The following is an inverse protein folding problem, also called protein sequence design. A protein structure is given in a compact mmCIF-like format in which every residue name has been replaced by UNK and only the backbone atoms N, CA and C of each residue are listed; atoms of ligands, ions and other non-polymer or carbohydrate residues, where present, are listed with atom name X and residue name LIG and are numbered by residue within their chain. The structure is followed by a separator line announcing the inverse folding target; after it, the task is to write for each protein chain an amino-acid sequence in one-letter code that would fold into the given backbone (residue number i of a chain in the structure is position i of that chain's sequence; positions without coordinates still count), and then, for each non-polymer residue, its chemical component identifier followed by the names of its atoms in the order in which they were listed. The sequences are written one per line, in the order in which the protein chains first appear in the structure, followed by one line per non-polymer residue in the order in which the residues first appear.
data_IF_706513307772
#
_entry.id   IF_706513307772
#
_cell.length_a   1.000
_cell.length_b   1.000
_cell.length_c   1.000
_cell.angle_alpha   90.00
_cell.angle_beta   90.00
_cell.angle_gamma   90.00
#
_symmetry.space_group_name_H-M   'P 1'
#
loop_
_entity.id
_entity.type
_entity.pdbx_description
1 polymer ?
#
# COMPACT_ATOMS: atom_id res chain seq x y z
N UNK A 1 9.93 -20.29 -32.27
CA UNK A 1 9.89 -18.59 -32.09
C UNK A 1 8.92 -18.69 -31.54
N UNK A 2 8.52 -17.41 -30.47
CA UNK A 2 7.98 -17.39 -29.35
C UNK A 2 6.56 -16.92 -29.30
N UNK A 3 5.81 -17.37 -30.43
CA UNK A 3 4.80 -16.82 -30.53
C UNK A 3 4.64 -15.31 -30.32
N UNK A 4 5.41 -14.24 -30.40
CA UNK A 4 4.75 -12.88 -29.71
C UNK A 4 4.56 -12.31 -31.05
N UNK A 5 3.19 -11.98 -31.58
CA UNK A 5 2.99 -10.70 -32.22
C UNK A 5 3.22 -9.41 -32.09
N UNK A 6 3.73 -8.72 -33.21
CA UNK A 6 4.39 -7.25 -33.39
C UNK A 6 3.02 -6.37 -34.06
N UNK A 7 3.11 -5.28 -33.56
CA UNK A 7 2.54 -4.42 -34.53
C UNK A 7 3.86 -3.60 -34.96
N UNK A 8 3.69 -3.21 -36.54
CA UNK A 8 4.28 -2.45 -36.97
C UNK A 8 4.09 -0.93 -37.69
N UNK A 9 4.49 0.05 -37.01
CA UNK A 9 3.62 1.22 -37.09
C UNK A 9 4.72 2.17 -38.40
N UNK A 10 4.06 2.11 -39.69
CA UNK A 10 5.18 3.36 -39.97
C UNK A 10 4.81 4.95 -40.65
N UNK A 11 5.33 5.85 -40.25
CA UNK A 11 5.37 6.88 -40.90
C UNK A 11 5.78 7.37 -42.21
N UNK A 12 5.37 7.74 -43.17
CA UNK A 12 5.53 8.06 -44.97
C UNK A 12 4.71 9.14 -45.02
N UNK A 13 5.54 10.10 -45.73
CA UNK A 13 5.19 11.07 -46.39
C UNK A 13 3.86 11.13 -46.99
N UNK A 14 3.06 12.03 -46.87
CA UNK A 14 1.57 11.55 -47.44
C UNK A 14 1.52 12.31 -49.16
N UNK A 15 1.08 10.98 -49.83
CA UNK A 15 0.83 11.05 -51.54
C UNK A 15 -0.02 10.55 -51.93
N UNK A 16 -1.03 11.87 -52.33
CA UNK A 16 -2.31 11.15 -52.39
C UNK A 16 -3.07 10.26 -53.94
N UNK A 17 -1.96 10.11 -54.53
CA UNK A 17 -2.75 8.74 -55.27
C UNK A 17 -2.00 7.23 -54.89
N UNK A 18 -1.26 6.95 -53.90
CA UNK A 18 -1.03 5.87 -53.60
C UNK A 18 -1.21 4.52 -52.84
N UNK A 19 -2.28 3.79 -52.62
CA UNK A 19 -2.24 2.59 -52.34
C UNK A 19 -1.34 1.66 -51.58
N UNK A 20 -1.33 2.10 -50.10
CA UNK A 20 -0.07 1.52 -49.48
C UNK A 20 -0.38 -0.09 -48.60
N UNK A 21 -0.07 -0.82 -49.58
CA UNK A 21 0.17 -2.25 -48.78
C UNK A 21 1.86 -2.65 -48.89
N UNK A 22 1.85 -4.17 -47.67
CA UNK A 22 2.79 -4.65 -47.09
C UNK A 22 3.83 -4.34 -47.62
N UNK A 23 3.42 -5.27 -48.71
CA UNK A 23 4.49 -5.74 -49.76
C UNK A 23 5.29 -4.68 -50.72
N UNK A 24 4.60 -3.49 -51.04
CA UNK A 24 4.66 -2.33 -51.28
C UNK A 24 5.63 -1.27 -50.59
N UNK A 25 5.85 -1.60 -49.55
CA UNK A 25 6.44 -0.96 -48.59
C UNK A 25 7.82 -2.06 -47.87
N UNK A 26 7.47 -3.28 -48.62
CA UNK A 26 8.74 -4.32 -48.19
C UNK A 26 9.57 -3.94 -49.26
N UNK A 27 9.20 -4.09 -50.37
CA UNK A 27 9.78 -4.08 -51.57
C UNK A 27 10.33 -2.50 -52.25
N UNK A 28 9.98 -1.30 -51.72
CA UNK A 28 10.34 -0.13 -52.24
C UNK A 28 10.61 1.02 -51.06
N UNK A 29 11.12 0.03 -49.69
CA UNK A 29 11.77 0.90 -48.27
C UNK A 29 12.67 2.00 -48.51
N UNK A 30 13.46 1.81 -49.73
CA UNK A 30 14.20 3.02 -50.00
C UNK A 30 13.72 3.72 -50.95
N UNK A 31 12.71 3.88 -51.86
CA UNK A 31 11.84 4.35 -52.74
C UNK A 31 10.65 5.24 -52.22
N UNK A 32 10.09 4.69 -51.40
CA UNK A 32 9.05 5.10 -50.42
C UNK A 32 10.38 5.61 -48.82
N UNK A 33 10.77 7.10 -48.74
CA UNK A 33 11.07 7.33 -48.04
C UNK A 33 10.16 7.15 -46.45
N UNK A 34 10.74 5.80 -45.84
CA UNK A 34 9.80 5.35 -44.43
C UNK A 34 10.34 6.48 -43.56
N UNK A 35 9.77 7.88 -43.47
CA UNK A 35 10.74 8.68 -42.44
C UNK A 35 10.56 8.36 -40.80
N UNK A 36 9.63 7.15 -40.48
CA UNK A 36 9.54 6.45 -38.82
C UNK A 36 9.01 5.22 -39.41
N UNK A 37 9.90 4.18 -38.77
CA UNK A 37 9.28 2.87 -38.31
C UNK A 37 9.37 2.45 -36.54
N UNK A 38 8.77 2.09 -36.27
CA UNK A 38 8.11 1.21 -34.96
C UNK A 38 7.64 -0.08 -34.96
N UNK A 39 8.28 -0.88 -34.14
CA UNK A 39 8.12 -2.59 -33.85
C UNK A 39 7.50 -2.12 -31.91
N UNK A 40 6.49 -2.53 -32.42
CA UNK A 40 5.90 -2.99 -30.74
C UNK A 40 5.32 -4.36 -30.40
N UNK A 41 5.43 -4.74 -29.17
CA UNK A 41 4.65 -5.95 -28.70
C UNK A 41 3.36 -6.12 -28.38
N UNK A 42 2.42 -6.76 -29.37
CA UNK A 42 1.30 -6.79 -29.56
C UNK A 42 0.40 -7.83 -28.50
N UNK A 43 1.27 -9.00 -28.38
CA UNK A 43 1.02 -9.91 -27.32
C UNK A 43 1.75 -9.87 -26.44
N UNK A 44 1.28 -10.29 -24.71
CA UNK A 44 2.29 -10.65 -23.46
C UNK A 44 1.85 -11.49 -22.97
N UNK A 45 2.75 -12.12 -22.04
CA UNK A 45 2.50 -13.35 -21.57
C UNK A 45 2.59 -13.07 -19.95
N UNK A 46 1.40 -13.14 -19.49
CA UNK A 46 1.01 -12.37 -18.08
C UNK A 46 0.22 -13.50 -17.43
N UNK A 47 -0.02 -13.34 -16.17
CA UNK A 47 -0.86 -14.58 -15.38
C UNK A 47 -2.47 -14.27 -15.67
N UNK A 48 -3.47 -15.05 -15.73
CA UNK A 48 -4.57 -14.11 -15.40
C UNK A 48 -4.82 -13.91 -14.64
N UNK A 49 -5.96 -12.78 -14.28
CA UNK A 49 -6.32 -11.76 -13.36
C UNK A 49 -7.15 -13.27 -12.02
N UNK A 50 -7.13 -12.86 -11.26
CA UNK A 50 -7.53 -13.10 -9.86
C UNK A 50 -9.13 -13.51 -10.22
N UNK A 51 -9.50 -14.59 -10.97
CA UNK A 51 -11.26 -15.36 -10.90
C UNK A 51 -12.02 -14.83 -9.73
N UNK A 52 -12.92 -14.10 -8.74
CA UNK A 52 -13.60 -14.38 -7.89
C UNK A 52 -14.67 -15.24 -8.25
N UNK A 53 -15.73 -16.18 -7.75
CA UNK A 53 -16.74 -17.23 -7.52
C UNK A 53 -16.93 -17.51 -6.34
N UNK A 54 -18.31 -17.51 -6.78
CA UNK A 54 -19.14 -17.73 -5.18
C UNK A 54 -18.95 -19.15 -4.58
N UNK A 55 -18.40 -19.39 -3.40
CA UNK A 55 -17.91 -20.23 -3.33
C UNK A 55 -19.20 -21.68 -3.17
N UNK A 56 -20.52 -21.26 -3.15
CA UNK A 56 -21.73 -22.38 -3.16
C UNK A 56 -21.95 -22.80 -4.97
N UNK A 57 -21.34 -21.88 -5.87
CA UNK A 57 -21.59 -22.27 -7.02
C UNK A 57 -21.03 -23.48 -8.06
N UNK A 58 -21.39 -24.45 -8.52
CA UNK A 58 -21.07 -25.57 -9.40
C UNK A 58 -20.16 -25.12 -10.08
N UNK A 59 -19.31 -24.20 -10.01
CA UNK A 59 -18.25 -23.51 -10.58
C UNK A 59 -17.41 -23.62 -9.68
N UNK A 60 -16.65 -24.85 -9.14
CA UNK A 60 -15.92 -24.42 -8.35
C UNK A 60 -14.34 -24.23 -8.34
N UNK A 61 -13.41 -24.21 -7.59
CA UNK A 61 -12.19 -23.17 -7.76
C UNK A 61 -11.46 -24.24 -9.02
N UNK A 62 -11.22 -23.82 -10.01
CA UNK A 62 -10.39 -23.98 -11.09
C UNK A 62 -8.80 -23.56 -10.70
N UNK A 63 -7.68 -24.28 -9.77
CA UNK A 63 -7.20 -23.83 -10.07
C UNK A 63 -6.25 -24.18 -11.40
N UNK A 64 -6.72 -23.35 -12.03
CA UNK A 64 -5.86 -23.43 -13.33
C UNK A 64 -4.64 -22.94 -12.73
N UNK A 65 -3.60 -23.69 -13.22
CA UNK A 65 -1.85 -23.83 -12.95
C UNK A 65 -1.74 -22.29 -13.61
N UNK A 66 -1.22 -21.87 -12.74
CA UNK A 66 -0.43 -20.38 -12.64
C UNK A 66 0.50 -20.07 -13.92
N UNK A 67 -0.11 -20.67 -14.90
CA UNK A 67 0.88 -20.62 -16.10
C UNK A 67 0.54 -19.16 -16.71
N UNK A 68 1.56 -18.32 -17.16
CA UNK A 68 1.55 -17.46 -17.75
C UNK A 68 0.75 -17.91 -19.19
N UNK A 69 -0.55 -16.76 -19.42
CA UNK A 69 -1.23 -17.38 -20.91
C UNK A 69 -1.17 -15.94 -21.98
N UNK A 70 -1.47 -16.10 -22.51
CA UNK A 70 -0.96 -15.02 -23.78
C UNK A 70 -2.50 -13.96 -23.82
N UNK A 71 -2.03 -12.64 -23.39
CA UNK A 71 -2.99 -12.18 -23.52
C UNK A 71 -2.43 -11.00 -24.74
N UNK A 72 -3.35 -10.53 -25.40
CA UNK A 72 -3.18 -9.32 -26.30
C UNK A 72 -3.32 -7.96 -25.62
N UNK A 73 -3.17 -6.83 -26.51
CA UNK A 73 -3.23 -5.42 -25.81
C UNK A 73 -4.55 -4.46 -26.44
N UNK A 74 -5.45 -4.54 -25.74
CA UNK A 74 -6.53 -3.90 -26.67
C UNK A 74 -6.64 -2.40 -27.36
N UNK A 75 -5.64 -1.90 -26.33
CA UNK A 75 -5.16 -0.66 -26.38
C UNK A 75 -4.22 -0.35 -26.92
N UNK A 76 -3.75 0.64 -27.80
CA UNK A 76 -2.35 1.10 -28.21
C UNK A 76 -2.29 2.57 -28.79
N UNK A 77 -1.44 2.96 -28.02
CA UNK A 77 -1.49 5.28 -27.97
C UNK A 77 -0.05 5.14 -28.44
N UNK A 78 -0.20 6.23 -29.59
CA UNK A 78 1.27 6.82 -30.06
C UNK A 78 1.19 8.21 -29.91
N UNK A 79 2.43 8.40 -29.19
CA UNK A 79 2.05 10.33 -28.76
C UNK A 79 3.49 10.55 -30.34
N UNK A 80 3.19 11.73 -30.79
CA UNK A 80 3.48 12.58 -31.33
C UNK A 80 3.84 13.76 -31.18
N UNK A 81 5.26 14.11 -31.32
CA UNK A 81 5.87 16.05 -30.83
C UNK A 81 5.45 16.62 -31.99
N UNK A 82 4.52 17.94 -32.03
CA UNK A 82 3.99 18.82 -32.63
C UNK A 82 4.70 20.09 -32.51
N UNK A 83 5.02 20.32 -31.52
CA UNK A 83 5.21 21.66 -30.45
C UNK A 83 7.06 22.17 -31.29
N UNK A 84 7.73 21.21 -31.80
CA UNK A 84 9.22 21.45 -31.91
C UNK A 84 9.35 21.51 -33.20
N UNK A 85 9.93 22.98 -33.62
CA UNK A 85 10.26 22.84 -35.62
C UNK A 85 11.87 23.20 -35.21
N UNK A 86 12.23 23.26 -34.50
CA UNK A 86 14.16 23.58 -34.61
C UNK A 86 14.43 22.74 -33.07
N UNK A 87 15.90 22.45 -33.70
CA UNK A 87 16.46 21.54 -32.62
C UNK A 87 17.95 21.88 -32.09
N UNK A 88 18.22 22.15 -31.23
CA UNK A 88 19.94 22.35 -31.61
C UNK A 88 20.75 21.05 -31.50
N UNK A 89 21.92 21.08 -32.50
CA UNK A 89 22.56 19.78 -32.91
C UNK A 89 23.45 19.61 -31.87
N UNK A 90 23.64 20.03 -31.54
CA UNK A 90 24.75 20.14 -29.89
C UNK A 90 24.50 19.41 -28.81
N UNK A 91 22.96 19.35 -28.12
CA UNK A 91 22.19 19.37 -27.51
C UNK A 91 21.27 18.96 -26.74
N UNK A 92 21.00 17.64 -27.51
CA UNK A 92 19.95 16.75 -27.76
C UNK A 92 19.47 15.95 -26.43
N UNK A 93 18.62 16.25 -25.86
CA UNK A 93 18.52 15.58 -24.14
C UNK A 93 18.46 13.89 -24.83
N UNK A 94 19.03 13.12 -23.99
CA UNK A 94 19.61 11.94 -23.86
C UNK A 94 18.17 10.92 -23.94
N UNK A 95 17.13 11.44 -23.27
CA UNK A 95 15.77 10.67 -23.49
C UNK A 95 15.55 10.55 -24.71
N UNK A 96 15.70 11.61 -25.45
CA UNK A 96 15.25 11.64 -26.98
C UNK A 96 16.26 10.76 -27.71
N UNK A 97 17.71 10.38 -27.70
CA UNK A 97 18.34 10.10 -28.88
C UNK A 97 17.19 8.83 -29.67
N UNK A 98 16.98 7.85 -29.41
CA UNK A 98 16.20 6.69 -29.29
C UNK A 98 15.02 7.17 -30.03
N UNK A 99 14.71 8.21 -29.79
CA UNK A 99 13.72 8.52 -30.80
C UNK A 99 14.02 9.80 -32.19
N UNK A 100 15.25 10.39 -31.94
CA UNK A 100 15.98 11.30 -32.33
C UNK A 100 16.32 10.96 -34.03
N UNK A 101 15.77 10.83 -35.26
CA UNK A 101 16.70 10.47 -36.50
C UNK A 101 16.55 11.90 -37.30
N UNK A 102 17.73 11.64 -38.44
CA UNK A 102 18.04 12.77 -39.18
C UNK A 102 18.23 12.19 -40.42
N UNK A 103 17.38 13.09 -41.63
CA UNK A 103 17.59 12.84 -42.76
C UNK A 103 17.40 13.96 -43.80
N UNK A 104 18.37 13.68 -44.30
CA UNK A 104 18.44 15.28 -45.38
C UNK A 104 18.58 16.91 -45.01
N UNK A 105 19.45 16.77 -43.58
CA UNK A 105 19.38 17.96 -43.01
C UNK A 105 18.27 18.49 -41.48
N UNK A 106 17.17 17.68 -42.02
CA UNK A 106 15.79 17.24 -41.67
C UNK A 106 15.73 16.84 -40.29
N UNK A 107 15.45 16.76 -38.89
CA UNK A 107 14.48 15.68 -38.37
C UNK A 107 13.49 15.26 -38.66
N UNK A 108 13.37 13.94 -38.54
CA UNK A 108 12.16 12.99 -38.54
C UNK A 108 11.18 12.94 -36.96
N UNK A 109 10.05 13.18 -37.55
CA UNK A 109 8.96 13.54 -36.66
C UNK A 109 8.95 12.17 -35.33
N UNK A 110 8.68 12.61 -33.98
CA UNK A 110 9.20 12.05 -32.77
C UNK A 110 8.51 11.56 -32.50
N UNK A 111 8.25 10.16 -32.90
CA UNK A 111 6.75 9.33 -32.04
C UNK A 111 7.25 8.54 -31.63
N UNK A 112 6.51 8.25 -30.33
CA UNK A 112 6.83 7.32 -29.21
C UNK A 112 5.75 6.32 -28.76
N UNK A 113 6.00 5.38 -28.48
CA UNK A 113 4.75 4.57 -27.72
C UNK A 113 4.49 4.77 -26.51
N UNK A 114 3.19 5.02 -26.37
CA UNK A 114 3.17 5.63 -24.76
C UNK A 114 2.86 4.07 -24.13
N UNK A 115 4.24 4.01 -23.40
CA UNK A 115 4.35 2.82 -22.05
C UNK A 115 3.45 3.03 -21.11
N UNK A 116 3.47 4.32 -20.67
CA UNK A 116 2.26 4.79 -19.70
C UNK A 116 0.80 4.26 -19.83
N UNK A 117 0.34 3.92 -20.55
CA UNK A 117 -0.39 3.22 -21.22
C UNK A 117 -0.86 1.78 -21.69
N UNK A 118 0.54 1.51 -21.53
CA UNK A 118 1.24 0.00 -21.83
C UNK A 118 0.40 -0.81 -20.38
N UNK A 119 -1.05 -1.16 -19.86
CA UNK A 119 -1.09 -1.58 -18.48
C UNK A 119 -1.83 -2.73 -18.77
N UNK A 120 -1.84 -3.55 -18.14
CA UNK A 120 -2.42 -5.47 -18.10
C UNK A 120 -3.98 -4.93 -17.59
N UNK A 121 -4.51 -4.00 -17.45
CA UNK A 121 -5.96 -3.92 -17.55
C UNK A 121 -6.63 -3.46 -18.77
N UNK A 122 -5.48 -2.65 -19.94
CA UNK A 122 -5.99 -3.04 -21.50
C UNK A 122 -5.60 -4.23 -21.77
N UNK A 123 -4.98 -5.48 -21.28
CA UNK A 123 -4.50 -6.72 -21.87
C UNK A 123 -6.05 -7.76 -21.62
N UNK A 124 -6.43 -7.89 -22.89
CA UNK A 124 -7.39 -9.39 -22.98
C UNK A 124 -6.82 -10.95 -23.14
N UNK A 125 -7.66 -11.44 -22.20
CA UNK A 125 -6.56 -12.63 -22.49
C UNK A 125 -6.80 -13.38 -23.64
N UNK A 126 -6.11 -14.43 -24.54
CA UNK A 126 -6.48 -15.13 -25.75
C UNK A 126 -7.03 -16.60 -25.33
N UNK A 127 -8.39 -17.01 -25.59
CA UNK A 127 -8.83 -17.69 -25.56
C UNK A 127 -8.81 -18.90 -26.63
N UNK A 128 -9.04 -20.24 -26.80
CA UNK A 128 -9.05 -21.43 -28.20
C UNK A 128 -10.41 -20.91 -28.46
N UNK A 129 -11.27 -20.23 -28.29
CA UNK A 129 -13.00 -19.98 -29.18
C UNK A 129 -12.29 -18.71 -29.65
N UNK A 130 -11.58 -17.46 -29.36
CA UNK A 130 -11.66 -16.22 -29.64
C UNK A 130 -10.68 -15.81 -31.29
N UNK A 131 -11.44 -16.15 -31.92
CA UNK A 131 -10.96 -15.87 -33.73
C UNK A 131 -11.04 -14.23 -33.74
N UNK A 132 -11.82 -13.43 -33.09
CA UNK A 132 -11.70 -11.91 -33.44
C UNK A 132 -11.46 -11.37 -32.22
N UNK A 133 -10.95 -10.20 -32.03
CA UNK A 133 -10.66 -9.26 -31.37
C UNK A 133 -10.56 -8.11 -31.73
N UNK A 134 -10.98 -6.71 -30.79
CA UNK A 134 -11.10 -5.32 -31.41
C UNK A 134 -9.68 -4.74 -30.61
N UNK A 135 -8.94 -4.00 -31.38
CA UNK A 135 -7.72 -3.33 -31.17
C UNK A 135 -8.37 -1.40 -31.44
N UNK A 136 -8.17 -1.45 -30.03
CA UNK A 136 -8.56 0.05 -30.03
C UNK A 136 -6.82 1.05 -30.48
N UNK A 137 -6.44 1.77 -31.71
CA UNK A 137 -5.79 2.91 -31.97
C UNK A 137 -5.57 3.81 -31.07
N UNK A 138 -5.34 4.91 -30.77
CA UNK A 138 -4.91 6.11 -30.02
C UNK A 138 -4.14 6.84 -30.80
N UNK A 139 -4.16 8.11 -31.47
CA UNK A 139 -3.18 9.07 -31.60
C UNK A 139 -3.53 10.02 -30.87
N UNK A 140 -2.39 10.67 -30.02
CA UNK A 140 -2.44 11.81 -29.17
C UNK A 140 -1.03 13.13 -29.72
N UNK A 141 -1.49 14.12 -29.75
CA UNK A 141 -0.39 15.01 -30.39
C UNK A 141 0.12 15.26 -28.61
N UNK A 142 1.98 15.53 -28.54
CA UNK A 142 1.88 15.76 -27.38
C UNK A 142 3.09 16.84 -27.62
N UNK A 143 3.32 17.93 -26.16
CA UNK A 143 4.04 18.89 -26.26
C UNK A 143 5.49 18.46 -25.53
N UNK A 144 6.32 19.17 -26.22
CA UNK A 144 8.32 18.48 -25.64
C UNK A 144 8.52 18.28 -24.52
N UNK A 145 7.65 19.49 -23.38
CA UNK A 145 8.26 19.19 -21.81
C UNK A 145 7.82 17.58 -21.56
N UNK A 146 6.07 17.05 -21.72
CA UNK A 146 5.56 16.46 -21.69
C UNK A 146 5.89 15.07 -22.05
N UNK A 147 6.35 15.04 -23.06
CA UNK A 147 7.34 13.70 -23.72
C UNK A 147 8.39 13.13 -22.81
N UNK A 148 9.40 14.46 -22.67
CA UNK A 148 10.69 14.41 -22.08
C UNK A 148 10.37 13.42 -20.39
N UNK A 149 9.48 14.22 -19.45
CA UNK A 149 8.53 13.83 -18.72
C UNK A 149 8.13 11.99 -18.68
N UNK A 150 7.30 11.90 -19.70
CA UNK A 150 6.84 10.46 -20.40
C UNK A 150 8.04 9.94 -20.12
N UNK A 151 8.72 9.99 -21.22
CA UNK A 151 10.36 9.06 -21.37
C UNK A 151 11.36 9.11 -20.01
N UNK A 152 11.34 9.98 -19.33
CA UNK A 152 12.25 9.54 -18.40
C UNK A 152 11.47 8.61 -17.09
N UNK A 153 9.86 9.09 -17.07
CA UNK A 153 9.24 8.25 -16.05
C UNK A 153 9.54 6.27 -16.34
N UNK A 154 9.51 6.37 -18.02
CA UNK A 154 9.45 5.32 -18.54
C UNK A 154 10.58 4.55 -18.14
N UNK A 155 11.74 5.17 -18.35
CA UNK A 155 13.21 4.92 -18.09
C UNK A 155 13.42 4.24 -16.00
N UNK A 156 12.61 5.09 -15.55
CA UNK A 156 12.07 4.59 -14.16
C UNK A 156 11.99 3.39 -14.00
N UNK A 157 10.48 3.06 -14.66
CA UNK A 157 10.04 2.02 -14.25
C UNK A 157 11.21 0.77 -14.97
N UNK A 158 11.35 1.03 -15.90
CA UNK A 158 12.05 0.22 -16.35
C UNK A 158 13.28 -0.13 -15.51
N UNK A 159 13.84 0.66 -14.88
CA UNK A 159 15.07 0.77 -13.08
C UNK A 159 14.03 0.20 -12.63
N UNK A 160 12.72 0.21 -11.66
CA UNK A 160 12.10 -0.13 -10.97
C UNK A 160 11.79 -1.65 -11.29
N UNK A 161 11.67 -2.31 -12.83
CA UNK A 161 11.46 -3.56 -12.74
C UNK A 161 12.71 -4.23 -12.61
N UNK A 162 14.01 -3.49 -13.05
CA UNK A 162 15.14 -4.30 -12.63
C UNK A 162 15.44 -5.08 -11.56
N UNK A 163 14.64 -3.64 -10.52
CA UNK A 163 14.75 -4.16 -8.99
C UNK A 163 14.14 -5.60 -8.42
N UNK A 164 13.52 -5.88 -9.49
CA UNK A 164 12.11 -6.80 -8.60
C UNK A 164 11.04 -6.97 -9.02
N UNK A 165 10.39 -5.33 -8.87
CA UNK A 165 8.71 -5.06 -8.13
C UNK A 165 8.50 -6.02 -9.69
N UNK A 166 7.18 -6.25 -9.38
CA UNK A 166 6.31 -7.34 -10.35
C UNK A 166 5.50 -6.11 -11.31
N UNK A 167 5.17 -6.30 -11.98
CA UNK A 167 4.70 -6.29 -12.88
C UNK A 167 3.33 -5.50 -13.14
N UNK A 168 2.27 -5.68 -11.80
CA UNK A 168 1.06 -5.37 -11.18
C UNK A 168 1.66 -3.83 -10.43
N UNK A 169 2.47 -3.80 -9.61
CA UNK A 169 2.72 -3.04 -9.47
C UNK A 169 3.29 -1.28 -10.26
N UNK A 170 3.86 -2.06 -11.00
CA UNK A 170 4.55 -0.77 -12.33
C UNK A 170 3.26 -0.34 -12.65
N UNK A 171 2.20 -1.32 -12.78
CA UNK A 171 0.95 -0.85 -13.17
C UNK A 171 0.22 0.28 -13.00
N UNK A 172 0.22 -0.19 -11.05
CA UNK A 172 -0.65 0.88 -10.56
C UNK A 172 0.05 1.45 -10.57
N UNK A 173 1.35 2.13 -10.52
CA UNK A 173 1.85 3.43 -10.53
C UNK A 173 1.86 4.23 -11.78
N UNK A 174 2.36 3.52 -13.03
CA UNK A 174 1.57 3.99 -14.67
C UNK A 174 0.30 4.50 -14.36
N UNK A 175 -1.18 3.96 -13.80
CA UNK A 175 -2.00 4.09 -13.89
C UNK A 175 -2.32 5.77 -12.84
N UNK A 176 -1.68 5.84 -11.61
CA UNK A 176 -1.98 7.05 -11.03
C UNK A 176 -1.15 8.16 -11.82
N UNK A 177 -0.09 8.24 -12.79
CA UNK A 177 0.42 8.95 -13.59
C UNK A 177 -0.63 9.30 -14.96
N UNK A 178 -0.75 8.09 -15.36
CA UNK A 178 -2.11 7.98 -16.54
C UNK A 178 -3.30 8.69 -16.71
N UNK A 179 -3.90 8.29 -15.24
CA UNK A 179 -5.70 8.32 -15.92
C UNK A 179 -5.81 10.10 -14.63
N UNK A 180 -4.95 10.06 -13.71
CA UNK A 180 -4.75 11.26 -12.43
C UNK A 180 -4.43 12.53 -13.19
N UNK A 181 -5.26 13.65 -12.84
CA UNK A 181 -5.37 15.28 -12.91
C UNK A 181 -3.62 15.45 -12.35
N UNK A 182 -2.81 15.94 -12.59
CA UNK A 182 -1.20 16.53 -12.37
C UNK A 182 -1.44 16.91 -10.53
N UNK A 183 -2.55 17.91 -10.51
CA UNK A 183 -2.37 18.32 -9.20
C UNK A 183 -2.81 17.46 -8.10
N UNK A 184 -3.92 16.34 -8.13
CA UNK A 184 -4.04 15.10 -7.61
C UNK A 184 -2.80 13.98 -7.36
N UNK A 185 -2.09 13.97 -8.64
CA UNK A 185 -0.90 12.82 -8.42
C UNK A 185 0.19 14.00 -7.48
N UNK A 186 0.27 15.21 -8.04
CA UNK A 186 1.06 15.97 -7.25
C UNK A 186 1.34 15.32 -6.02
N UNK A 187 0.47 15.91 -5.20
CA UNK A 187 -0.53 15.95 -3.96
C UNK A 187 -0.35 14.77 -3.68
N UNK A 188 -0.71 13.40 -4.21
CA UNK A 188 -0.41 12.03 -3.71
C UNK A 188 1.11 11.85 -3.54
N UNK A 189 2.10 12.59 -3.80
CA UNK A 189 3.32 12.01 -3.69
C UNK A 189 4.00 13.05 -2.63
N UNK A 190 3.44 14.36 -2.31
CA UNK A 190 4.00 15.04 -1.22
C UNK A 190 3.21 14.36 0.40
N UNK A 191 1.82 13.83 -0.03
CA UNK A 191 1.37 12.86 1.00
C UNK A 191 1.78 11.61 1.31
N UNK A 192 2.31 11.14 0.94
CA UNK A 192 3.37 9.69 0.61
C UNK A 192 4.76 10.00 0.77
N UNK A 193 5.26 11.08 0.68
CA UNK A 193 6.32 11.58 1.53
C UNK A 193 5.89 11.69 2.42
N UNK A 194 5.04 12.58 3.17
CA UNK A 194 4.72 13.27 4.35
C UNK A 194 4.95 11.70 5.43
N UNK A 195 3.95 11.23 4.96
CA UNK A 195 3.51 9.57 5.75
C UNK A 195 4.58 8.89 6.02
N UNK A 196 5.70 8.94 4.54
CA UNK A 196 6.92 7.73 5.09
C UNK A 196 7.72 8.51 5.98
N UNK A 197 7.84 9.69 6.02
CA UNK A 197 8.78 10.30 7.03
C UNK A 197 8.12 10.48 8.35
N UNK A 198 6.75 10.17 9.04
CA UNK A 198 6.14 10.63 10.21
C UNK A 198 5.78 8.93 10.04
N UNK A 199 6.01 7.84 9.80
CA UNK A 199 5.95 6.31 9.64
C UNK A 199 7.78 6.16 10.32
N UNK A 200 8.76 6.69 9.30
CA UNK A 200 9.92 7.06 9.77
C UNK A 200 10.24 7.20 11.28
N UNK A 201 9.43 8.78 11.43
CA UNK A 201 10.20 9.34 12.85
C UNK A 201 8.35 8.64 13.97
N UNK A 202 7.78 7.69 13.36
CA UNK A 202 7.29 7.13 14.68
C UNK A 202 8.31 5.89 14.73
N UNK A 203 8.81 5.54 14.27
CA UNK A 203 9.89 4.51 14.17
C UNK A 203 11.24 4.97 14.92
N UNK A 204 11.66 5.83 14.75
CA UNK A 204 12.57 6.56 15.32
C UNK A 204 12.44 7.60 16.80
N UNK A 205 11.67 8.22 16.93
CA UNK A 205 11.09 8.93 17.85
C UNK A 205 9.83 8.22 18.89
N UNK A 206 9.45 7.26 18.32
CA UNK A 206 8.67 6.17 19.30
C UNK A 206 9.17 5.38 20.10
N UNK A 207 9.50 5.88 21.51
CA UNK A 207 10.51 5.27 22.50
C UNK A 207 9.87 3.70 22.74
N UNK A 208 9.21 3.38 22.21
CA UNK A 208 8.36 1.67 22.25
C UNK A 208 9.75 0.88 22.05
N UNK A 209 10.59 0.67 20.89
CA UNK A 209 11.34 -0.04 20.25
C UNK A 209 12.78 0.07 21.09
N UNK A 210 12.66 1.55 21.68
CA UNK A 210 14.20 1.61 22.87
C UNK A 210 13.57 0.94 23.86
N UNK A 211 12.15 1.55 24.80
CA UNK A 211 11.53 1.12 25.59
C UNK A 211 11.46 -0.53 25.59
N UNK A 212 11.04 -1.04 25.08
CA UNK A 212 11.43 -2.73 25.34
C UNK A 212 12.61 -2.70 25.04
N UNK A 213 13.43 -2.51 24.54
CA UNK A 213 15.03 -2.96 24.45
C UNK A 213 15.54 -3.13 25.39
N UNK A 214 15.59 -1.65 25.93
CA UNK A 214 16.03 -1.29 27.53
C UNK A 214 15.11 -1.92 28.72
N UNK A 215 13.92 -2.34 28.57
CA UNK A 215 13.50 -2.93 30.51
C UNK A 215 13.86 -4.36 30.60
N UNK A 216 13.77 -4.31 31.86
CA UNK A 216 14.29 -5.70 32.11
C UNK A 216 12.78 -6.53 32.76
N UNK A 217 11.82 -5.62 33.54
CA UNK A 217 10.63 -5.72 34.39
C UNK A 217 9.45 -5.92 33.33
N UNK A 218 8.53 -6.39 33.59
CA UNK A 218 7.24 -6.80 32.35
C UNK A 218 6.18 -5.76 33.39
N UNK A 219 6.40 -5.27 34.39
CA UNK A 219 5.29 -4.81 35.26
C UNK A 219 4.35 -3.64 34.76
N UNK A 220 3.37 -3.86 34.68
CA UNK A 220 2.64 -2.55 34.26
C UNK A 220 1.97 -2.76 32.01
N UNK A 221 2.60 -4.10 31.79
CA UNK A 221 1.94 -4.15 30.77
C UNK A 221 1.11 -5.85 30.26
N UNK A 222 0.07 -5.60 29.80
CA UNK A 222 -0.88 -6.79 29.98
C UNK A 222 -0.67 -7.34 28.89
N UNK A 223 0.21 -8.64 29.12
CA UNK A 223 0.80 -9.83 28.23
C UNK A 223 -0.77 -9.90 27.16
N UNK A 224 -1.95 -9.83 27.54
CA UNK A 224 -3.60 -10.26 27.10
C UNK A 224 -3.44 -9.21 26.21
N UNK A 225 -3.08 -7.99 26.24
CA UNK A 225 -3.33 -6.73 25.29
C UNK A 225 -2.29 -7.26 24.24
N UNK A 226 -1.17 -7.54 24.35
CA UNK A 226 0.07 -7.85 23.49
C UNK A 226 -0.51 -8.52 22.67
N UNK A 227 -0.76 -9.71 23.29
CA UNK A 227 -0.74 -11.19 22.26
C UNK A 227 -2.11 -10.69 21.12
N UNK A 228 -2.86 -9.70 22.03
CA UNK A 228 -4.31 -10.01 20.88
C UNK A 228 -3.93 -9.01 19.77
N UNK A 229 -2.96 -7.64 20.48
CA UNK A 229 -2.53 -6.92 19.03
C UNK A 229 -1.49 -7.17 17.99
N UNK A 230 -0.55 -8.67 18.16
CA UNK A 230 0.99 -9.15 17.48
C UNK A 230 -0.51 -10.46 16.69
N UNK A 231 -1.22 -11.19 17.46
CA UNK A 231 -2.27 -11.85 16.60
C UNK A 231 -3.28 -10.56 15.49
N UNK A 232 -3.73 -9.52 15.76
CA UNK A 232 -4.88 -8.59 14.81
C UNK A 232 -4.22 -8.04 13.78
N UNK A 233 -2.38 -8.09 14.06
CA UNK A 233 -1.35 -7.23 13.01
C UNK A 233 -1.48 -8.66 12.19
N UNK A 234 -0.50 -9.75 12.66
CA UNK A 234 -0.71 -10.66 11.70
C UNK A 234 -2.06 -11.54 11.01
N UNK A 235 -3.11 -11.01 11.43
CA UNK A 235 -4.46 -11.11 10.76
C UNK A 235 -4.61 -10.52 9.13
N UNK A 236 -4.29 -9.47 10.18
CA UNK A 236 -4.43 -7.95 8.88
C UNK A 236 -3.49 -8.19 7.98
N UNK A 237 -1.91 -8.26 8.32
CA UNK A 237 -0.60 -8.79 7.28
C UNK A 237 -1.59 -9.99 6.20
N UNK A 238 -1.16 -10.69 6.73
CA UNK A 238 -2.03 -12.07 5.83
C UNK A 238 -3.00 -11.56 4.87
N UNK A 239 -4.12 -10.72 5.02
CA UNK A 239 -5.06 -10.39 4.24
C UNK A 239 -4.70 -9.45 3.02
N UNK A 240 -3.79 -8.50 3.62
CA UNK A 240 -2.95 -7.35 3.17
C UNK A 240 -2.50 -8.17 1.81
N UNK A 241 -1.93 -9.11 2.15
CA UNK A 241 -0.98 -10.29 1.03
C UNK A 241 -2.01 -10.93 0.22
N UNK A 242 -2.76 -10.93 0.96
CA UNK A 242 -3.56 -12.35 -0.32
C UNK A 242 -4.52 -11.53 -1.09
N UNK A 243 -5.14 -9.83 -0.88
CA UNK A 243 -5.53 -8.98 -1.73
C UNK A 243 -4.49 -8.31 -2.39
N UNK A 244 -3.54 -8.75 -2.35
CA UNK A 244 -2.22 -8.20 -3.42
C UNK A 244 -2.43 -6.69 -3.65
N UNK A 245 -2.21 -6.27 -2.08
CA UNK A 245 -2.32 -5.06 -1.80
C UNK A 245 -0.91 -3.94 -2.15
N UNK A 246 -1.02 -2.43 -2.45
CA UNK A 246 0.29 -1.80 -3.42
C UNK A 246 1.07 -2.43 -1.65
N UNK A 247 2.67 -2.76 -2.49
CA UNK A 247 3.55 -2.45 -1.43
C UNK A 247 3.84 -1.25 -0.63
N UNK A 248 3.52 -0.13 -0.78
CA UNK A 248 3.47 0.94 0.11
C UNK A 248 3.31 0.94 1.43
N UNK A 249 1.91 0.27 1.22
CA UNK A 249 0.92 -0.05 2.43
C UNK A 249 1.28 -1.43 3.20
N UNK A 250 2.01 -2.75 2.17
CA UNK A 250 2.20 -4.27 2.56
C UNK A 250 3.45 -3.72 3.70
N UNK A 251 4.53 -3.21 2.98
CA UNK A 251 5.92 -2.91 3.66
C UNK A 251 6.37 -2.22 5.07
N UNK A 252 5.35 -1.00 5.18
CA UNK A 252 5.55 -0.40 6.64
C UNK A 252 4.67 -1.29 7.56
N UNK A 253 3.39 -1.91 7.22
CA UNK A 253 2.60 -3.03 8.00
C UNK A 253 3.27 -4.43 8.33
N UNK A 254 4.27 -5.12 7.64
CA UNK A 254 5.05 -6.26 7.80
C UNK A 254 5.76 -5.57 8.62
N UNK A 255 6.77 -4.95 8.73
CA UNK A 255 7.85 -4.13 9.69
C UNK A 255 6.76 -3.50 10.85
N UNK A 256 5.50 -3.56 11.20
CA UNK A 256 5.22 -3.44 12.28
C UNK A 256 4.50 -4.70 12.91
N UNK A 257 4.11 -5.56 12.04
CA UNK A 257 3.80 -7.17 12.15
C UNK A 257 5.05 -7.64 13.12
N UNK A 258 6.51 -7.78 12.35
CA UNK A 258 7.68 -8.07 13.00
C UNK A 258 8.06 -7.40 14.25
N UNK A 259 7.88 -6.33 14.15
CA UNK A 259 8.30 -5.54 15.97
C UNK A 259 7.03 -6.56 16.68
N UNK A 260 5.69 -6.22 16.56
CA UNK A 260 4.65 -7.03 17.48
C UNK A 260 5.36 -8.43 17.63
N UNK A 261 5.72 -9.06 16.65
CA UNK A 261 6.09 -10.70 17.41
C UNK A 261 7.35 -10.84 17.99
N UNK A 262 7.89 -9.44 17.40
CA UNK A 262 9.47 -9.31 18.46
C UNK A 262 8.87 -9.33 20.02
N UNK A 263 7.67 -8.33 20.46
CA UNK A 263 7.90 -8.19 21.61
C UNK A 263 7.00 -9.29 22.64
N UNK A 264 6.52 -10.02 21.61
CA UNK A 264 5.63 -11.28 21.82
C UNK A 264 6.94 -12.08 23.03
N UNK A 265 7.82 -12.18 21.66
CA UNK A 265 8.71 -13.79 22.04
C UNK A 265 9.79 -12.67 23.83
N UNK A 266 9.75 -11.59 23.49
CA UNK A 266 10.79 -10.65 24.35
C UNK A 266 9.75 -11.26 25.60
N UNK A 267 8.44 -10.76 25.81
CA UNK A 267 8.00 -11.25 27.12
C UNK A 267 7.96 -12.82 27.55
N UNK A 268 7.38 -13.59 26.53
CA UNK A 268 8.12 -15.01 27.00
C UNK A 268 9.27 -15.28 26.55
N UNK A 269 9.91 -15.00 28.26
CA UNK A 269 11.76 -15.25 28.20
C UNK A 269 11.60 -16.96 28.00
N UNK A 270 12.00 -17.25 27.09
CA UNK A 270 12.26 -18.92 27.06
C UNK A 270 13.10 -19.53 27.98
N UNK A 271 12.68 -19.90 28.71
CA UNK A 271 13.55 -20.63 30.02
C UNK A 271 13.92 -22.43 29.22
N UNK A 272 14.86 -22.48 28.54
CA UNK A 272 15.94 -23.29 27.86
C UNK A 272 15.99 -24.39 28.78
N UNK A 273 15.85 -24.53 30.56
CA UNK A 273 15.78 -25.22 31.28
C UNK A 273 14.49 -26.01 31.81
N UNK A 274 14.00 -25.30 31.33
CA UNK A 274 12.09 -26.10 31.63
C UNK A 274 11.30 -26.31 30.83
N UNK A 275 11.12 -26.04 29.44
CA UNK A 275 10.42 -25.58 27.96
C UNK A 275 9.33 -25.85 28.22
N UNK A 276 8.87 -24.61 29.07
CA UNK A 276 7.55 -23.76 29.68
C UNK A 276 7.86 -22.27 29.64
N UNK A 277 6.66 -21.88 29.38
CA UNK A 277 6.31 -20.33 29.03
C UNK A 277 6.16 -20.23 30.69
N UNK A 278 6.84 -19.87 31.39
CA UNK A 278 6.77 -19.23 32.99
C UNK A 278 6.08 -17.81 32.40
N UNK A 279 5.04 -17.74 33.41
CA UNK A 279 4.30 -16.64 33.59
C UNK A 279 4.78 -15.80 34.36
N UNK A 280 5.11 -14.59 34.61
CA UNK A 280 5.53 -13.72 35.64
C UNK A 280 4.18 -12.98 36.87
N UNK A 281 4.04 -13.31 37.73
CA UNK A 281 3.01 -12.80 38.09
C UNK A 281 2.46 -11.31 38.58
N UNK A 282 1.61 -11.07 38.01
CA UNK A 282 0.24 -9.83 37.81
C UNK A 282 0.66 -8.91 39.17
N UNK A 283 0.70 -7.74 39.37
CA UNK A 283 0.87 -6.92 40.58
C UNK A 283 -0.70 -6.48 40.93
N UNK A 284 -0.62 -5.89 42.06
CA UNK A 284 -1.62 -5.64 42.85
C UNK A 284 -2.70 -4.46 42.48
N UNK A 285 -1.78 -3.78 41.25
CA UNK A 285 -2.48 -2.28 41.09
C UNK A 285 -3.39 -2.64 39.77
N UNK A 286 -2.99 -3.72 38.79
CA UNK A 286 -3.48 -4.07 37.63
C UNK A 286 -5.09 -5.19 38.03
N UNK A 287 -4.92 -5.38 38.87
CA UNK A 287 -6.45 -6.39 39.30
C UNK A 287 -7.72 -5.30 39.10
N UNK A 288 -7.76 -4.27 39.63
CA UNK A 288 -8.49 -3.53 39.65
C UNK A 288 -9.20 -2.72 38.27
N UNK A 289 -8.18 -2.01 37.48
CA UNK A 289 -8.81 -2.03 36.33
C UNK A 289 -9.03 -3.16 35.52
N UNK A 290 -8.98 -4.33 35.63
CA UNK A 290 -8.92 -5.05 34.96
C UNK A 290 -10.69 -6.30 35.22
N UNK A 291 -10.78 -5.54 36.17
CA UNK A 291 -12.15 -6.08 36.71
C UNK A 291 -13.44 -5.32 36.20
N UNK A 292 -13.63 -4.03 35.36
CA UNK A 292 -14.10 -3.26 35.11
C UNK A 292 -14.41 -3.52 33.64
N UNK A 293 -12.36 -3.95 32.71
CA UNK A 293 -12.79 -4.29 31.69
C UNK A 293 -13.19 -5.86 31.53
N UNK A 294 -13.07 -6.45 32.40
CA UNK A 294 -13.63 -7.69 32.30
C UNK A 294 -15.16 -8.06 32.31
N UNK A 295 -15.47 -6.96 32.89
CA UNK A 295 -17.22 -7.15 32.88
C UNK A 295 -17.51 -6.09 31.17
N UNK A 296 -17.26 -5.48 31.22
CA UNK A 296 -17.34 -4.73 29.44
C UNK A 296 -16.96 -5.21 28.71
N UNK A 297 -15.92 -6.12 28.62
CA UNK A 297 -15.56 -7.14 27.60
C UNK A 297 -16.83 -8.63 27.45
N UNK A 298 -16.95 -8.91 28.65
CA UNK A 298 -17.84 -9.84 28.97
C UNK A 298 -19.37 -9.75 27.80
N UNK A 299 -20.17 -8.83 28.55
CA UNK A 299 -21.28 -7.95 27.65
C UNK A 299 -20.72 -8.13 26.47
N UNK A 300 -20.23 -7.50 26.00
CA UNK A 300 -19.71 -6.82 24.64
C UNK A 300 -19.50 -8.05 23.84
N UNK A 301 -18.64 -9.05 24.19
CA UNK A 301 -18.52 -10.04 23.47
C UNK A 301 -19.72 -11.09 22.99
N UNK A 302 -21.04 -11.09 24.21
CA UNK A 302 -21.78 -11.79 23.43
C UNK A 302 -22.81 -11.03 22.49
N UNK A 303 -23.00 -9.66 22.26
CA UNK A 303 -23.31 -9.39 20.73
C UNK A 303 -22.55 -9.52 19.54
N UNK A 304 -20.98 -9.25 20.18
CA UNK A 304 -19.94 -9.20 19.02
C UNK A 304 -19.48 -10.73 18.67
N UNK A 305 -19.42 -12.11 19.04
CA UNK A 305 -19.08 -13.37 18.60
C UNK A 305 -20.79 -13.47 17.69
N UNK A 306 -21.74 -13.22 17.56
CA UNK A 306 -22.84 -13.67 16.85
C UNK A 306 -23.09 -12.67 15.48
N UNK A 307 -22.86 -11.76 15.56
CA UNK A 307 -22.68 -10.43 14.57
C UNK A 307 -21.21 -10.96 14.39
N UNK A 308 -20.40 -11.34 14.35
CA UNK A 308 -19.15 -11.25 13.30
C UNK A 308 -19.50 -13.28 13.09
N UNK A 309 -20.26 -13.92 12.96
CA UNK A 309 -20.66 -15.35 12.89
C UNK A 309 -21.22 -14.88 11.91
N UNK A 310 -22.60 -13.94 12.54
CA UNK A 310 -23.54 -13.57 10.88
C UNK A 310 -22.79 -12.97 9.83
N UNK A 311 -21.84 -12.19 9.80
CA UNK A 311 -21.06 -11.66 8.59
C UNK A 311 -20.21 -12.48 8.23
N UNK A 312 -19.71 -13.42 8.53
CA UNK A 312 -18.83 -14.34 8.60
C UNK A 312 -20.09 -16.05 7.04
N UNK A 313 -21.16 -15.95 7.70
CA UNK A 313 -21.80 -17.03 6.92
C UNK A 313 -22.40 -15.91 6.04
N UNK A 314 -23.35 -14.87 6.09
CA UNK A 314 -23.40 -13.50 4.82
C UNK A 314 -22.72 -13.89 3.67
N UNK A 315 -21.38 -13.37 4.31
CA UNK A 315 -20.21 -12.96 3.05
C UNK A 315 -19.89 -14.55 2.72
N UNK A 316 -19.78 -15.67 3.36
CA UNK A 316 -20.01 -17.23 2.63
C UNK A 316 -20.71 -17.28 1.26
N UNK A 317 -22.32 -17.17 1.33
CA UNK A 317 -23.37 -17.29 1.04
C UNK A 317 -23.77 -16.52 -0.06
N UNK A 318 -23.04 -15.45 0.07
CA UNK A 318 -23.64 -14.13 -0.96
C UNK A 318 -22.66 -12.82 -1.52
N UNK A 319 -20.97 -13.33 -0.75
CA UNK A 319 -20.14 -12.51 -1.62
C UNK A 319 -19.23 -13.40 -2.49
N UNK A 320 -18.94 -12.73 -3.65
CA UNK A 320 -17.30 -13.74 -4.16
C UNK A 320 -16.18 -13.56 -3.44
N UNK A 321 -15.41 -15.12 -3.38
CA UNK A 321 -14.23 -15.02 -2.71
C UNK A 321 -13.15 -15.81 -3.89
N UNK A 322 -12.14 -15.58 -3.72
CA UNK A 322 -11.03 -16.05 -4.26
C UNK A 322 -10.66 -17.63 -4.07
N UNK A 323 -10.98 -17.73 -2.94
CA UNK A 323 -11.05 -19.69 -2.49
C UNK A 323 -10.94 -19.28 -1.16
N UNK A 324 -11.88 -20.71 -0.03
CA UNK A 324 -12.01 -20.59 1.11
C UNK A 324 -10.74 -20.10 2.04
N UNK A 325 -9.91 -19.91 1.67
CA UNK A 325 -9.03 -19.51 2.60
C UNK A 325 -8.34 -18.21 2.32
N UNK A 326 -9.07 -17.18 1.08
CA UNK A 326 -9.36 -15.93 1.31
C UNK A 326 -10.79 -15.41 2.07
N UNK A 327 -11.90 -16.20 1.92
CA UNK A 327 -13.27 -15.62 2.68
C UNK A 327 -12.67 -16.26 4.50
N UNK A 328 -11.74 -16.88 4.46
CA UNK A 328 -11.79 -17.21 6.52
C UNK A 328 -11.01 -16.25 6.46
N UNK A 329 -9.91 -15.52 6.22
CA UNK A 329 -8.97 -14.38 5.96
C UNK A 329 -10.03 -13.43 6.17
N UNK A 330 -10.46 -13.02 5.16
CA UNK A 330 -11.77 -11.96 4.89
C UNK A 330 -12.71 -11.46 6.33
N UNK A 331 -13.35 -12.99 6.82
CA UNK A 331 -13.73 -12.95 8.04
C UNK A 331 -12.82 -12.60 9.11
N UNK A 332 -11.77 -13.09 9.05
CA UNK A 332 -11.23 -12.99 10.67
C UNK A 332 -10.78 -11.88 10.26
N UNK A 333 -10.38 -10.83 9.24
CA UNK A 333 -9.86 -9.29 9.65
C UNK A 333 -11.41 -8.97 10.10
N UNK A 334 -12.71 -9.11 9.43
CA UNK A 334 -13.89 -8.20 10.06
C UNK A 334 -14.09 -8.56 11.17
N UNK A 335 -13.75 -9.46 11.86
CA UNK A 335 -14.10 -9.66 13.20
C UNK A 335 -12.58 -9.05 14.15
N UNK A 336 -11.71 -9.06 13.84
CA UNK A 336 -10.25 -8.36 13.99
C UNK A 336 -9.86 -6.82 14.19
N UNK A 337 -11.13 -6.41 12.84
CA UNK A 337 -11.50 -4.93 13.29
C UNK A 337 -12.50 -4.52 14.07
N UNK A 338 -13.64 -5.83 13.96
CA UNK A 338 -14.59 -5.19 15.43
C UNK A 338 -14.03 -4.92 16.63
N UNK A 339 -13.60 -6.89 16.35
CA UNK A 339 -13.23 -6.11 18.09
C UNK A 339 -12.33 -5.05 18.39
N UNK A 340 -11.01 -4.89 17.90
CA UNK A 340 -10.28 -3.45 17.42
C UNK A 340 -11.01 -2.59 18.26
N UNK A 341 -12.17 -2.21 17.43
CA UNK A 341 -12.99 -1.26 17.67
C UNK A 341 -13.51 -1.08 18.88
N UNK A 342 -13.87 -2.15 19.59
CA UNK A 342 -14.51 -2.38 21.05
C UNK A 342 -13.58 -2.20 21.98
N UNK A 343 -12.17 -3.15 21.81
CA UNK A 343 -10.97 -2.72 22.70
C UNK A 343 -10.70 -0.99 22.92
N UNK A 344 -11.14 -0.10 21.98
CA UNK A 344 -11.04 0.95 22.36
C UNK A 344 -11.79 1.80 22.85
N UNK A 345 -12.99 1.72 23.08
CA UNK A 345 -13.88 1.73 23.65
C UNK A 345 -14.14 2.05 25.55
N UNK A 346 -13.27 1.07 25.55
CA UNK A 346 -13.23 1.27 27.69
C UNK A 346 -12.58 2.40 27.92
N UNK A 347 -11.20 2.77 26.96
CA UNK A 347 -10.91 4.30 27.63
C UNK A 347 -11.73 5.48 27.38
N UNK A 348 -12.28 5.20 26.29
CA UNK A 348 -13.38 6.35 26.40
C UNK A 348 -14.59 6.33 27.06
N UNK A 349 -14.85 5.44 27.56
CA UNK A 349 -16.02 5.00 28.64
C UNK A 349 -15.15 5.53 29.90
N UNK A 350 -14.04 5.05 30.21
CA UNK A 350 -13.47 5.83 31.86
C UNK A 350 -12.99 7.23 32.01
N UNK A 351 -12.69 7.74 30.43
CA UNK A 351 -12.41 9.07 30.30
C UNK A 351 -13.94 9.73 30.81
N UNK A 352 -15.22 9.62 30.43
CA UNK A 352 -16.56 10.06 30.59
C UNK A 352 -17.02 10.20 31.86
N UNK A 353 -16.72 8.44 32.32
CA UNK A 353 -17.23 7.98 33.73
C UNK A 353 -16.28 8.99 34.64
N UNK A 354 -14.75 9.01 34.69
CA UNK A 354 -13.89 10.10 35.53
C UNK A 354 -14.33 11.47 35.66
N UNK A 355 -14.79 11.92 34.38
CA UNK A 355 -14.08 12.98 33.90
C UNK A 355 -12.89 13.77 33.77
N UNK A 356 -11.98 12.69 33.76
CA UNK A 356 -10.89 13.11 33.53
C UNK A 356 -9.99 12.22 32.05
N UNK A 357 -9.16 12.73 31.92
CA UNK A 357 -8.35 12.29 30.73
C UNK A 357 -7.31 11.63 31.26
N UNK A 358 -6.37 10.76 30.66
CA UNK A 358 -4.94 9.74 30.82
C UNK A 358 -3.86 10.98 30.61
N UNK A 359 -3.09 11.05 31.16
CA UNK A 359 -1.67 11.74 30.67
C UNK A 359 -1.06 11.76 29.65
N UNK A 360 -1.34 11.83 28.16
CA UNK A 360 -0.51 11.31 27.08
C UNK A 360 0.83 12.47 26.76
N UNK A 361 1.75 11.99 26.37
CA UNK A 361 2.62 12.41 25.77
C UNK A 361 2.48 13.24 24.93
N UNK A 362 2.31 14.68 24.61
CA UNK A 362 1.92 15.62 22.79
C UNK A 362 2.60 14.94 21.62
N UNK A 363 3.85 14.71 22.00
CA UNK A 363 4.70 14.23 20.99
C UNK A 363 3.96 12.62 20.24
N UNK A 364 4.23 11.96 21.00
CA UNK A 364 3.44 10.32 20.86
C UNK A 364 1.77 10.72 20.71
N UNK A 365 1.17 11.72 20.74
CA UNK A 365 0.04 11.88 20.97
C UNK A 365 -0.64 12.54 19.44
N UNK A 366 0.80 13.42 18.90
CA UNK A 366 0.47 14.10 17.85
C UNK A 366 1.19 12.67 16.28
N UNK A 367 2.19 11.82 16.35
CA UNK A 367 2.36 10.99 15.80
C UNK A 367 1.33 10.44 15.48
N UNK A 368 0.72 9.94 16.62
CA UNK A 368 -0.51 8.72 16.18
C UNK A 368 -1.46 9.92 15.37
N UNK A 369 -1.72 10.87 15.87
CA UNK A 369 -3.09 11.74 14.88
C UNK A 369 -2.92 11.99 13.29
N UNK A 370 -1.57 12.42 13.20
CA UNK A 370 -1.48 12.40 11.89
C UNK A 370 -0.96 11.00 10.66
N UNK A 371 -0.51 9.97 11.83
CA UNK A 371 -0.57 8.58 10.97
C UNK A 371 -1.79 8.11 10.74
N UNK A 372 -2.90 8.31 11.58
CA UNK A 372 -4.31 7.82 11.30
C UNK A 372 -5.27 9.12 10.32
N UNK A 373 -4.79 10.55 10.37
CA UNK A 373 -5.21 10.79 9.23
C UNK A 373 -4.71 10.56 7.72
N UNK A 374 -3.77 10.87 7.63
CA UNK A 374 -2.69 10.67 6.29
C UNK A 374 -3.16 8.94 5.97
N UNK A 375 -3.50 7.89 6.71
CA UNK A 375 -4.35 6.24 6.28
C UNK A 375 -5.62 6.87 5.86
N UNK A 376 -6.05 7.81 6.25
CA UNK A 376 -7.72 7.94 5.49
C UNK A 376 -7.31 8.59 4.27
N UNK A 377 -6.19 9.88 4.34
CA UNK A 377 -6.26 10.07 3.13
C UNK A 377 -6.09 9.35 1.67
N UNK A 378 -4.80 8.51 2.13
CA UNK A 378 -4.37 7.37 1.61
C UNK A 378 -5.47 6.09 1.01
N UNK A 379 -6.35 6.03 1.74
CA UNK A 379 -7.66 4.86 1.76
C UNK A 379 -8.30 5.59 0.74
N UNK A 380 -8.48 6.95 0.21
CA UNK A 380 -8.80 7.82 -1.01
C UNK A 380 -8.12 7.85 -2.14
N UNK A 381 -6.86 7.29 -2.00
CA UNK A 381 -5.82 7.88 -3.69
C UNK A 381 -5.57 6.58 -3.75
N UNK A 382 -5.50 5.55 -2.88
CA UNK A 382 -4.66 4.56 -3.27
C UNK A 382 -5.08 3.19 -3.70
N UNK A 383 -5.67 2.45 -4.02
CA UNK A 383 -6.55 1.37 -3.58
C UNK A 383 -6.08 -0.20 -2.83
N UNK A 384 -6.44 0.91 -1.81
CA UNK A 384 -6.70 -0.02 -0.89
C UNK A 384 -8.20 -1.02 -0.53
N UNK A 385 -8.14 -2.34 0.14
CA UNK A 385 -9.09 -2.95 0.44
C UNK A 385 -10.44 -2.02 1.34
N UNK A 386 -11.36 -2.47 0.65
CA UNK A 386 -12.42 -1.21 1.66
C UNK A 386 -12.54 -1.41 2.81
N UNK A 387 -12.56 -3.00 3.04
CA UNK A 387 -12.66 -3.15 4.68
C UNK A 387 -11.17 -2.55 5.62
N UNK A 388 -10.31 -2.52 5.23
CA UNK A 388 -8.65 -1.69 5.50
C UNK A 388 -9.02 -0.67 5.82
N UNK A 389 -9.96 0.60 4.84
CA UNK A 389 -10.19 1.89 4.59
C UNK A 389 -11.10 2.04 5.76
N UNK A 390 -12.36 1.26 6.05
CA UNK A 390 -13.28 1.51 7.37
C UNK A 390 -12.88 1.24 8.27
N UNK A 391 -11.29 0.14 8.24
CA UNK A 391 -11.05 0.70 9.55
C UNK A 391 -10.24 1.56 10.08
N UNK A 392 -9.37 2.46 8.82
CA UNK A 392 -8.50 3.18 8.88
C UNK A 392 -9.96 4.42 9.75
N UNK A 393 -10.77 4.83 9.09
CA UNK A 393 -11.89 5.47 9.43
C UNK A 393 -12.09 5.92 10.75
N UNK A 394 -12.25 4.27 11.17
CA UNK A 394 -13.11 4.15 12.50
C UNK A 394 -11.87 4.55 13.03
N UNK A 395 -10.99 4.42 13.35
CA UNK A 395 -9.49 4.75 14.02
C UNK A 395 -9.69 6.50 14.49
N UNK A 396 -10.28 7.32 13.38
CA UNK A 396 -9.87 8.58 13.08
C UNK A 396 -11.56 8.95 13.88
N UNK A 397 -12.47 8.03 13.86
CA UNK A 397 -13.70 9.24 14.46
C UNK A 397 -13.47 8.73 16.13
N UNK A 398 -12.84 7.84 16.46
CA UNK A 398 -12.31 7.22 17.73
C UNK A 398 -11.72 8.43 18.26
N UNK A 399 -10.81 8.64 17.38
CA UNK A 399 -9.61 9.63 17.80
C UNK A 399 -10.05 11.17 18.19
N UNK A 400 -11.14 11.49 17.55
CA UNK A 400 -11.81 12.77 17.08
C UNK A 400 -12.93 12.73 18.11
N UNK A 401 -13.54 11.55 19.07
CA UNK A 401 -13.93 11.91 20.28
C UNK A 401 -13.42 11.96 21.25
N UNK A 402 -11.98 10.89 21.10
CA UNK A 402 -11.13 11.21 22.27
C UNK A 402 -10.25 12.70 22.51
N UNK A 403 -9.98 13.37 21.59
CA UNK A 403 -9.84 14.89 21.12
C UNK A 403 -11.28 15.73 21.75
N UNK A 404 -11.96 15.38 21.72
CA UNK A 404 -13.59 16.13 22.41
C UNK A 404 -13.30 16.10 23.75
N UNK A 405 -13.31 14.79 24.46
CA UNK A 405 -13.06 14.31 25.71
C UNK A 405 -11.79 14.86 26.24
N UNK A 406 -11.03 15.20 25.64
CA UNK A 406 -9.71 16.04 26.42
C UNK A 406 -10.09 17.26 26.21
N UNK A 407 -10.85 17.85 25.21
CA UNK A 407 -10.88 19.37 25.38
C UNK A 407 -11.86 19.63 26.71
N UNK A 408 -12.72 18.61 27.27
CA UNK A 408 -13.94 18.91 28.19
C UNK A 408 -13.60 18.79 29.42
N UNK A 409 -13.09 17.78 29.59
CA UNK A 409 -12.32 17.09 30.72
C UNK A 409 -10.95 17.62 31.44
N UNK A 410 -10.36 17.56 32.26
CA UNK A 410 -9.10 18.22 32.95
C UNK A 410 -8.21 16.63 32.45
N UNK A 411 -6.74 16.70 32.34
CA UNK A 411 -5.64 16.02 32.21
C UNK A 411 -5.38 15.39 33.49
N UNK A 412 -5.46 14.25 33.81
CA UNK A 412 -5.08 14.25 34.95
C UNK A 412 -3.47 13.33 34.89
N UNK A 413 -2.45 14.24 35.29
CA UNK A 413 -1.44 13.45 35.63
C UNK A 413 -1.34 11.94 36.49
N UNK A 414 -1.93 11.82 37.35
CA UNK A 414 -1.88 10.30 38.30
C UNK A 414 -2.31 9.65 37.25
N UNK A 415 -2.72 9.42 36.21
CA UNK A 415 -3.26 8.64 35.74
C UNK A 415 -2.71 8.76 34.31
N UNK A 416 -1.88 8.10 34.13
CA UNK A 416 -0.64 7.05 32.95
C UNK A 416 -1.73 6.53 32.19
N UNK A 417 -2.05 6.88 31.26
CA UNK A 417 -2.76 5.75 29.74
C UNK A 417 -2.06 4.56 29.69
N UNK A 418 -2.55 3.47 29.61
CA UNK A 418 -1.78 1.99 29.69
C UNK A 418 -1.14 1.88 28.57
N UNK A 419 -1.43 3.04 27.51
CA UNK A 419 -0.50 3.01 26.19
C UNK A 419 0.94 4.03 26.44
N UNK A 420 0.24 4.99 27.46
CA UNK A 420 1.51 5.96 27.72
C UNK A 420 2.00 5.70 29.07
N UNK A 421 2.15 4.28 29.78
CA UNK A 421 2.70 3.74 30.33
C UNK A 421 4.30 3.53 30.34
N UNK A 422 4.07 3.10 28.36
CA UNK A 422 5.40 2.85 27.72
C UNK A 422 6.23 4.38 27.25
N UNK A 423 6.04 5.06 28.08
CA UNK A 423 6.49 7.12 27.18
C UNK A 423 6.78 7.21 29.02
N UNK A 424 5.71 7.06 29.79
CA UNK A 424 6.33 8.22 31.39
C UNK A 424 7.51 8.12 32.08
N UNK A 425 6.90 6.97 32.40
CA UNK A 425 8.60 6.45 32.84
C UNK A 425 10.03 6.64 32.03
N UNK A 426 9.81 7.09 31.20
CA UNK A 426 11.18 7.21 30.49
C UNK A 426 12.19 8.76 30.54
N UNK A 427 11.11 9.39 30.90
CA UNK A 427 11.28 10.84 31.14
C UNK A 427 11.76 11.19 32.57
N UNK A 428 11.25 10.20 33.66
CA UNK A 428 11.60 10.54 34.71
C UNK A 428 13.24 9.86 34.92
N UNK A 429 13.60 8.58 34.41
CA UNK A 429 15.09 7.77 34.30
C UNK A 429 15.38 8.85 33.66
N UNK A 430 15.33 9.26 32.68
CA UNK A 430 16.52 10.15 31.99
C UNK A 430 16.86 11.75 32.39
N UNK A 431 15.60 12.06 33.35
CA UNK A 431 15.69 13.22 34.26
C UNK A 431 16.44 13.06 35.16
N UNK A 432 16.41 12.07 35.98
CA UNK A 432 17.62 11.60 36.74
C UNK A 432 18.65 10.85 36.30
N UNK A 433 19.52 10.35 35.15
CA UNK A 433 20.29 10.29 34.73
C UNK A 433 21.57 11.03 34.52
N UNK A 434 20.33 12.09 33.85
CA UNK A 434 21.18 13.62 33.40
C UNK A 434 21.26 14.05 34.91
N UNK A 435 20.90 14.55 35.80
CA UNK A 435 20.69 14.76 37.50
C UNK A 435 22.05 14.22 37.69
N UNK A 436 21.87 12.70 37.36
CA UNK A 436 23.34 12.07 38.48
C UNK A 436 24.59 12.61 37.46
N UNK A 437 24.81 12.32 35.98
CA UNK A 437 25.86 12.85 35.22
C UNK A 437 26.07 14.25 35.55
N UNK A 438 25.07 15.19 35.66
CA UNK A 438 25.61 16.57 36.61
C UNK A 438 26.23 16.89 37.40
N UNK A 439 26.08 15.42 38.50
CA UNK A 439 26.43 16.28 40.07
C UNK A 439 27.54 15.16 39.69
N UNK A 440 28.00 14.51 38.89
CA UNK A 440 29.73 13.76 39.02
C UNK A 440 30.34 14.85 38.26
N UNK A 441 29.49 16.03 37.41
CA UNK A 441 31.29 16.92 36.76
C UNK A 441 30.91 17.77 37.28
N UNK A 442 30.39 18.43 38.65
CA UNK A 442 30.22 18.90 40.22
C UNK A 442 31.21 19.05 40.83
N UNK A 443 31.92 17.90 41.20
CA UNK A 443 32.19 16.97 42.07
C UNK A 443 33.94 16.50 41.79
N UNK A 444 34.28 16.79 40.34
CA UNK A 444 35.70 16.76 39.89
C UNK A 444 36.30 17.99 39.64
#
# INVERSE_FOLDING_TARGET
MNGTLFLHMFIIAHRPNQNWDWDSLARHSNQYEIKVYRKVPLSKYALPPDRTFHLLSEEGPQQKSRKPVTHIKSLIEFNMLIDVHKFPRLEIPFELYNYFRISNNEFLPIVAYNLLNDRNTFLKEVKSDTNEMEIQFKYSPISYGKLRLMLHVEASFKSIAQMGFSDKEIDDVKSMFADTHLYVFLTTMVVSFVHLLFDFLAFKNDNDVSFWKNRKNTVGISVRSVMWRTFSQIVVFLYLLDENTSYLVLIPNGISGVIEVWKLLKIFKFDSRSWRFVRKTESAHERRTTAYDLEAMRYLSYILYPLCLATAVYSFVYSEHKSVYSWLLRSLVNAVYAFGFIFMLPQLFINYKLKSVAHLPWRTFMYKAFNTFIDDVFAFLITMPTIHRLACFRDDIIFLIYLYQRWLYPVDKRRLDENSDMTAESNEVVEEEKKKIGKDKKSN
#
